data_IF_650513030723
#
_entry.id   IF_650513030723
#
_cell.length_a   1.000
_cell.length_b   1.000
_cell.length_c   1.000
_cell.angle_alpha   90.00
_cell.angle_beta   90.00
_cell.angle_gamma   90.00
#
_symmetry.space_group_name_H-M   'P 1'
#
loop_
_entity.id
_entity.type
_entity.pdbx_description
1 polymer ?
#
# COMPACT_ATOMS: atom_id res chain seq x y z
N UNK A 1 36.20 -25.76 -32.91
CA UNK A 1 35.74 -23.68 -32.59
C UNK A 1 34.62 -23.27 -32.33
N UNK A 2 33.64 -23.92 -32.35
CA UNK A 2 32.17 -23.97 -31.41
C UNK A 2 31.86 -23.55 -30.46
N UNK A 3 32.60 -24.97 -29.62
CA UNK A 3 32.10 -25.33 -28.32
C UNK A 3 32.86 -24.43 -27.52
N UNK A 4 34.31 -23.71 -27.24
CA UNK A 4 35.00 -23.07 -26.85
C UNK A 4 33.86 -21.56 -26.60
N UNK A 5 33.93 -21.35 -28.14
CA UNK A 5 32.68 -19.87 -28.17
C UNK A 5 31.88 -20.04 -27.02
N UNK A 6 30.71 -20.85 -27.46
CA UNK A 6 29.77 -21.11 -26.75
C UNK A 6 30.17 -21.22 -24.99
N UNK A 7 31.54 -22.05 -24.73
CA UNK A 7 31.70 -21.91 -22.90
C UNK A 7 32.30 -20.56 -22.69
N UNK A 8 32.81 -20.11 -23.99
CA UNK A 8 33.37 -18.29 -23.59
C UNK A 8 31.90 -17.12 -23.01
N UNK A 9 31.06 -17.47 -24.14
CA UNK A 9 29.79 -16.72 -23.82
C UNK A 9 28.71 -16.88 -22.77
N UNK A 10 29.01 -18.24 -22.02
CA UNK A 10 28.29 -18.49 -20.99
C UNK A 10 29.26 -18.17 -19.79
N UNK A 11 30.51 -18.76 -19.64
CA UNK A 11 31.34 -17.94 -18.66
C UNK A 11 31.25 -16.83 -18.44
N UNK A 12 30.84 -15.44 -20.16
CA UNK A 12 30.73 -14.07 -19.81
C UNK A 12 29.68 -13.69 -19.39
N UNK A 13 28.71 -14.63 -18.99
CA UNK A 13 27.57 -14.48 -18.83
C UNK A 13 27.23 -14.55 -17.64
N UNK A 14 27.33 -15.87 -17.06
CA UNK A 14 27.71 -16.13 -15.67
C UNK A 14 28.30 -14.88 -14.63
N UNK A 15 29.63 -14.91 -15.45
CA UNK A 15 30.21 -13.37 -14.09
C UNK A 15 29.55 -12.06 -14.54
N UNK A 16 28.94 -11.97 -15.61
CA UNK A 16 27.95 -10.51 -15.56
C UNK A 16 26.81 -10.56 -14.77
N UNK A 17 26.32 -11.60 -14.64
CA UNK A 17 25.36 -11.82 -13.68
C UNK A 17 25.76 -11.57 -12.04
N UNK A 18 27.13 -12.75 -12.12
CA UNK A 18 27.88 -12.11 -10.57
C UNK A 18 28.18 -10.80 -10.26
N UNK A 19 28.47 -10.57 -11.32
CA UNK A 19 29.07 -8.72 -10.85
C UNK A 19 28.17 -8.16 -10.76
N UNK A 20 27.30 -8.46 -11.60
CA UNK A 20 25.66 -7.25 -11.01
C UNK A 20 24.65 -8.22 -9.90
N UNK A 21 24.95 -9.22 -9.50
CA UNK A 21 24.26 -9.19 -8.26
C UNK A 21 25.08 -9.10 -6.61
N UNK A 22 26.69 -8.74 -7.02
CA UNK A 22 27.55 -8.14 -6.25
C UNK A 22 27.47 -6.76 -6.34
N UNK A 23 27.11 -6.02 -7.14
CA UNK A 23 26.92 -4.93 -7.09
C UNK A 23 25.45 -4.15 -6.83
N UNK A 24 24.61 -4.94 -6.70
CA UNK A 24 23.18 -4.51 -6.16
C UNK A 24 23.20 -4.11 -4.71
N UNK A 25 22.02 -3.26 -4.41
CA UNK A 25 22.08 -3.27 -3.11
C UNK A 25 20.78 -3.63 -2.89
N UNK A 26 20.04 -4.63 -1.82
CA UNK A 26 19.09 -4.31 -0.54
C UNK A 26 18.60 -3.86 -0.49
N UNK A 27 17.14 -3.62 -0.27
CA UNK A 27 16.13 -2.49 0.32
C UNK A 27 16.98 -1.82 1.38
N UNK A 28 17.17 -0.68 1.74
CA UNK A 28 17.39 -0.13 3.11
C UNK A 28 16.14 -0.52 4.06
N UNK A 29 17.15 -0.34 5.12
CA UNK A 29 16.10 -0.68 6.41
C UNK A 29 15.35 0.56 7.00
N UNK A 30 14.10 0.99 6.96
CA UNK A 30 13.48 1.83 7.39
C UNK A 30 12.96 1.05 8.95
N UNK A 31 13.02 2.77 9.97
CA UNK A 31 12.19 2.91 10.81
C UNK A 31 10.76 2.13 11.26
N UNK A 32 9.88 2.79 10.57
CA UNK A 32 8.69 2.27 9.90
C UNK A 32 8.21 0.12 10.66
N UNK A 33 9.49 -0.09 10.00
CA UNK A 33 9.01 -1.90 10.29
C UNK A 33 9.69 -1.80 12.01
N UNK A 34 10.42 -1.03 12.53
CA UNK A 34 10.85 -1.17 13.60
C UNK A 34 9.54 -1.25 15.31
N UNK A 35 8.35 -0.89 14.61
CA UNK A 35 7.22 -0.36 15.50
C UNK A 35 6.74 -1.90 15.72
N UNK A 36 6.84 -2.86 14.66
CA UNK A 36 6.29 -4.24 15.14
C UNK A 36 7.09 -5.12 15.78
N UNK A 37 6.42 -5.98 16.77
CA UNK A 37 7.26 -7.48 16.90
C UNK A 37 7.15 -8.51 16.24
N UNK A 38 8.12 -9.37 16.07
CA UNK A 38 8.33 -10.48 15.49
C UNK A 38 6.77 -11.10 15.13
N UNK A 39 5.95 -11.41 16.54
CA UNK A 39 4.45 -12.31 16.33
C UNK A 39 3.33 -11.33 16.12
N UNK A 40 3.85 -9.95 15.48
CA UNK A 40 2.58 -9.54 15.10
C UNK A 40 2.51 -10.27 13.38
N UNK A 41 2.96 -10.37 13.00
CA UNK A 41 3.38 -11.13 11.48
C UNK A 41 2.29 -12.31 10.89
N UNK A 42 1.95 -12.44 10.69
CA UNK A 42 2.05 -11.13 9.13
C UNK A 42 0.72 -10.01 9.70
N UNK A 43 1.34 -8.39 9.34
CA UNK A 43 0.23 -7.49 9.72
C UNK A 43 -1.46 -7.50 9.34
N UNK A 44 -1.64 -7.14 10.08
CA UNK A 44 -3.03 -6.81 10.12
C UNK A 44 -3.49 -5.52 9.22
N UNK A 45 -3.14 -5.15 8.03
CA UNK A 45 -3.89 -4.05 7.27
C UNK A 45 -4.98 -3.94 7.07
N UNK A 46 -5.69 -2.66 7.46
CA UNK A 46 -6.87 -2.79 7.62
C UNK A 46 -7.09 -1.47 6.28
N UNK A 47 -7.41 -2.40 5.11
CA UNK A 47 -7.73 -1.80 4.03
C UNK A 47 -8.87 -0.65 3.83
N UNK A 48 -8.92 0.58 3.11
CA UNK A 48 -9.53 2.03 3.68
C UNK A 48 -11.45 0.92 2.32
N UNK A 49 -11.02 -0.09 1.65
CA UNK A 49 -12.14 -0.54 0.98
C UNK A 49 -12.72 -1.14 2.24
N UNK A 50 -14.06 -1.34 2.02
CA UNK A 50 -15.43 -1.18 2.79
C UNK A 50 -16.29 -1.96 2.99
N UNK A 51 -15.90 -3.75 2.95
CA UNK A 51 -16.91 -4.55 3.58
C UNK A 51 -17.73 -4.33 4.79
N UNK A 52 -16.93 -3.56 5.46
CA UNK A 52 -17.50 -3.41 7.11
C UNK A 52 -18.36 -2.04 7.08
N UNK A 53 -17.34 -1.15 6.79
CA UNK A 53 -17.72 0.24 7.24
C UNK A 53 -17.65 1.37 5.63
N UNK A 54 -18.29 2.66 5.98
CA UNK A 54 -17.76 3.52 4.64
C UNK A 54 -16.38 3.69 4.20
N UNK A 55 -16.04 3.53 3.48
CA UNK A 55 -14.08 3.40 2.65
C UNK A 55 -13.78 5.19 3.06
N UNK A 56 -12.88 5.05 3.67
CA UNK A 56 -11.81 6.55 3.55
C UNK A 56 -12.73 7.08 4.42
N UNK A 57 -13.24 6.73 5.82
CA UNK A 57 -13.83 7.50 6.59
C UNK A 57 -13.20 7.42 7.86
N UNK A 58 -12.69 8.52 8.81
CA UNK A 58 -12.67 8.36 10.01
C UNK A 58 -13.38 7.50 11.16
N UNK A 59 -14.71 7.76 10.53
CA UNK A 59 -15.40 6.28 11.43
C UNK A 59 -14.95 5.36 11.01
N UNK A 60 -14.57 4.60 9.77
CA UNK A 60 -13.91 3.38 9.25
C UNK A 60 -12.64 3.44 10.62
N UNK A 61 -12.23 4.24 10.35
CA UNK A 61 -10.50 4.04 11.05
C UNK A 61 -10.94 4.15 12.28
N UNK A 62 -11.82 4.54 13.28
CA UNK A 62 -11.57 4.25 14.36
C UNK A 62 -12.19 3.03 14.75
N UNK A 63 -13.00 2.37 14.42
CA UNK A 63 -13.70 1.30 14.21
C UNK A 63 -12.76 0.08 14.16
N UNK A 64 -11.67 0.18 12.78
CA UNK A 64 -10.04 -0.82 12.76
C UNK A 64 -9.26 -0.10 13.67
N UNK A 65 -9.30 0.95 14.62
CA UNK A 65 -8.29 1.02 15.40
C UNK A 65 -9.03 0.11 16.99
N UNK A 66 -10.06 0.45 17.05
CA UNK A 66 -10.74 -0.63 17.72
C UNK A 66 -10.93 -1.66 17.79
N UNK A 67 -10.74 -2.45 16.67
CA UNK A 67 -10.05 -3.92 16.38
C UNK A 67 -8.80 -4.05 16.72
N UNK A 68 -7.93 -3.37 16.84
CA UNK A 68 -6.73 -3.19 17.22
C UNK A 68 -5.80 -3.53 15.70
N UNK A 69 -5.93 -3.10 15.16
CA UNK A 69 -5.29 -3.68 13.70
C UNK A 69 -3.56 -2.89 13.84
N UNK A 70 -3.39 -3.63 12.62
CA UNK A 70 -1.82 -3.64 12.91
C UNK A 70 -1.09 -1.87 12.09
N UNK A 71 -1.88 -2.07 10.83
CA UNK A 71 -1.78 -0.67 10.07
C UNK A 71 -3.04 0.07 9.37
N UNK A 72 -3.59 0.93 9.67
CA UNK A 72 -4.68 1.93 8.89
C UNK A 72 -4.42 2.07 7.23
N UNK A 73 -4.75 1.33 6.23
CA UNK A 73 -4.54 1.96 5.01
C UNK A 73 -5.98 3.30 4.35
N UNK A 74 -4.86 3.90 3.96
CA UNK A 74 -5.87 5.05 3.17
C UNK A 74 -5.63 5.57 1.92
N UNK A 75 -6.55 6.08 1.13
CA UNK A 75 -6.44 6.34 -0.54
C UNK A 75 -6.10 8.07 -0.35
N UNK A 76 -5.46 8.28 -1.13
CA UNK A 76 -5.48 10.20 -0.69
C UNK A 76 -5.86 11.18 -2.21
N UNK A 77 -6.53 11.61 -2.22
CA UNK A 77 -6.44 12.82 -3.22
C UNK A 77 -6.05 14.55 -2.72
N UNK A 78 -5.72 15.09 -3.68
CA UNK A 78 -5.94 16.73 -3.39
C UNK A 78 -6.98 17.85 -3.63
N UNK A 79 -7.35 18.54 -3.07
CA UNK A 79 -8.45 19.27 -3.53
C UNK A 79 -8.06 20.52 -4.19
N UNK A 80 -9.29 21.41 -4.88
CA UNK A 80 -8.86 22.05 -5.64
C UNK A 80 -8.22 23.60 -4.52
N UNK A 81 -8.22 23.59 -3.38
CA UNK A 81 -7.92 24.80 -2.59
C UNK A 81 -6.09 23.96 -1.37
N UNK A 82 -5.57 22.87 -2.10
CA UNK A 82 -4.34 21.76 -1.77
C UNK A 82 -4.72 21.33 -0.96
N UNK A 83 -5.77 21.25 -0.12
CA UNK A 83 -6.22 20.28 1.30
C UNK A 83 -5.98 18.89 0.64
N UNK A 84 -5.39 17.90 1.37
CA UNK A 84 -5.30 16.30 1.25
C UNK A 84 -6.07 16.03 1.86
N UNK A 85 -7.41 14.94 0.92
CA UNK A 85 -8.40 14.13 1.65
C UNK A 85 -8.39 12.79 1.48
N UNK A 86 -8.91 11.88 2.11
CA UNK A 86 -8.70 10.52 2.11
C UNK A 86 -10.14 9.96 1.16
N UNK A 87 -9.95 9.69 0.07
CA UNK A 87 -10.63 8.83 -1.02
C UNK A 87 -9.95 8.22 -1.78
N UNK A 88 -10.85 7.27 -2.39
CA UNK A 88 -10.06 6.17 -3.27
C UNK A 88 -10.37 7.12 -4.95
N UNK A 89 -11.71 7.04 -5.23
CA UNK A 89 -11.79 7.26 -6.77
C UNK A 89 -11.02 9.03 -7.03
N UNK A 90 -10.89 9.21 -7.88
CA UNK A 90 -10.62 10.80 -8.78
C UNK A 90 -11.87 11.46 -8.78
N UNK A 91 -13.28 10.76 -8.25
CA UNK A 91 -14.79 11.59 -8.35
C UNK A 91 -15.36 11.05 -6.85
N UNK A 92 -15.92 12.00 -6.51
CA UNK A 92 -16.87 11.66 -5.19
C UNK A 92 -18.19 10.88 -5.19
N UNK A 93 -18.29 10.51 -6.53
CA UNK A 93 -19.34 9.43 -7.04
C UNK A 93 -19.87 8.66 -6.74
N UNK A 94 -18.82 7.77 -6.34
CA UNK A 94 -19.54 6.39 -5.95
C UNK A 94 -19.76 6.30 -4.67
N UNK A 95 -18.92 7.24 -3.86
CA UNK A 95 -19.03 7.24 -2.20
C UNK A 95 -20.27 7.56 -1.60
N UNK A 96 -20.56 9.24 -2.23
CA UNK A 96 -21.09 10.23 -1.54
C UNK A 96 -22.65 10.40 -2.25
N UNK A 97 -23.64 11.17 -1.63
CA UNK A 97 -24.88 11.67 -2.56
C UNK A 97 -24.22 13.06 -3.46
N UNK A 98 -22.74 13.51 -3.88
CA UNK A 98 -22.72 14.09 -4.71
C UNK A 98 -22.07 13.86 -5.81
N UNK A 99 -21.98 14.84 -6.56
CA UNK A 99 -20.95 14.47 -7.59
C UNK A 99 -19.50 15.58 -8.49
N UNK A 100 -18.66 14.71 -8.95
CA UNK A 100 -17.59 16.01 -9.61
C UNK A 100 -16.06 15.52 -8.92
N UNK A 101 -15.20 15.47 -9.83
CA UNK A 101 -13.74 15.93 -10.03
C UNK A 101 -13.11 16.15 -8.47
N UNK A 102 -12.76 15.62 -7.53
CA UNK A 102 -12.19 15.96 -5.81
C UNK A 102 -11.13 16.98 -6.14
N UNK A 103 -10.47 17.00 -7.51
CA UNK A 103 -9.21 18.16 -7.89
C UNK A 103 -10.22 19.77 -8.13
N UNK A 104 -11.32 19.49 -8.44
CA UNK A 104 -12.00 20.71 -8.98
C UNK A 104 -12.75 21.43 -7.96
N UNK A 105 -12.99 20.54 -6.48
CA UNK A 105 -13.69 21.02 -5.71
C UNK A 105 -12.73 21.83 -4.61
N UNK A 106 -13.36 22.08 -3.65
CA UNK A 106 -12.70 22.64 -2.41
C UNK A 106 -12.69 21.62 -1.24
N UNK A 107 -12.35 21.82 -0.17
CA UNK A 107 -12.32 21.14 0.88
C UNK A 107 -13.80 21.07 1.39
N UNK A 108 -14.22 22.97 1.52
CA UNK A 108 -15.76 22.72 2.00
C UNK A 108 -17.15 22.42 1.51
N UNK A 109 -16.33 22.23 0.07
CA UNK A 109 -17.26 21.36 -0.96
C UNK A 109 -17.62 19.72 -0.51
N UNK A 110 -16.50 19.18 -0.47
CA UNK A 110 -15.67 17.67 -0.23
C UNK A 110 -16.52 17.60 0.93
N UNK A 111 -16.61 17.96 2.18
CA UNK A 111 -17.07 18.13 3.52
C UNK A 111 -18.23 18.41 3.79
N UNK A 112 -18.86 18.67 2.63
CA UNK A 112 -20.51 19.18 2.48
C UNK A 112 -20.82 17.87 2.38
N UNK A 113 -20.51 16.75 1.61
CA UNK A 113 -21.19 15.61 1.05
C UNK A 113 -21.00 14.19 2.30
N UNK A 114 -22.35 13.56 2.15
CA UNK A 114 -22.46 12.72 3.28
C UNK A 114 -21.48 11.16 2.48
N UNK A 115 -20.53 10.93 3.05
CA UNK A 115 -19.89 9.88 2.97
C UNK A 115 -19.89 8.31 2.98
N UNK A 116 -21.06 8.43 4.21
CA UNK A 116 -22.15 6.96 4.27
C UNK A 116 -23.21 6.76 3.54
N UNK A 117 -23.34 7.67 2.24
CA UNK A 117 -24.42 7.32 1.36
C UNK A 117 -24.50 6.24 0.80
N UNK A 118 -23.95 5.90 0.12
CA UNK A 118 -24.18 4.31 -0.71
C UNK A 118 -23.41 3.11 0.11
N UNK A 119 -23.00 3.30 1.48
CA UNK A 119 -22.92 2.02 1.88
C UNK A 119 -24.12 1.33 2.19
N UNK A 120 -23.82 0.48 1.76
CA UNK A 120 -24.85 -1.19 2.11
C UNK A 120 -24.13 -2.59 2.09
N UNK A 121 -24.64 -3.70 3.42
CA UNK A 121 -24.60 -4.32 2.74
C UNK A 121 -25.03 -5.74 1.87
N UNK A 122 -26.37 -5.36 1.79
CA UNK A 122 -27.58 -5.69 1.25
C UNK A 122 -28.12 -5.05 -0.27
N UNK A 123 -27.67 -4.07 -0.68
CA UNK A 123 -28.13 -3.04 -1.56
C UNK A 123 -29.56 -2.75 -1.03
N UNK A 124 -30.11 -3.00 0.20
CA UNK A 124 -31.78 -2.44 0.71
C UNK A 124 -31.66 -1.46 1.64
N UNK A 125 -30.37 -1.44 2.48
CA UNK A 125 -30.49 -0.67 4.14
C UNK A 125 -29.04 -0.30 4.05
N UNK A 126 -29.00 1.08 4.35
CA UNK A 126 -28.50 2.37 4.28
C UNK A 126 -27.89 2.90 5.41
N UNK A 127 -27.68 2.36 6.50
CA UNK A 127 -27.51 2.60 7.74
C UNK A 127 -26.58 3.83 7.97
N UNK A 128 -25.77 4.02 7.28
CA UNK A 128 -25.16 5.23 7.71
C UNK A 128 -25.44 6.75 7.07
N UNK A 129 -26.35 6.39 6.08
CA UNK A 129 -27.14 7.78 5.36
C UNK A 129 -27.25 8.71 6.10
N UNK A 130 -26.82 9.87 6.31
CA UNK A 130 -27.59 10.90 6.92
C UNK A 130 -26.91 11.13 8.93
N UNK A 131 -25.83 10.05 8.76
CA UNK A 131 -25.44 10.37 10.06
C UNK A 131 -24.03 11.08 10.49
N UNK A 132 -23.77 12.21 9.23
CA UNK A 132 -22.97 13.32 9.44
C UNK A 132 -21.98 12.61 9.25
N UNK A 133 -21.28 11.33 8.20
CA UNK A 133 -19.75 10.81 7.84
C UNK A 133 -19.47 11.75 6.81
N UNK A 134 -18.32 12.53 6.82
CA UNK A 134 -17.92 13.09 5.53
C UNK A 134 -16.45 12.68 5.44
N UNK A 135 -16.13 13.13 4.16
CA UNK A 135 -14.66 13.01 3.55
C UNK A 135 -13.63 13.59 4.49
N UNK A 136 -12.93 12.90 4.87
CA UNK A 136 -12.09 13.65 6.27
C UNK A 136 -10.85 14.19 5.41
N UNK A 137 -10.30 15.29 5.97
CA UNK A 137 -8.56 15.52 5.66
C UNK A 137 -7.37 14.49 6.09
N UNK A 138 -6.32 13.73 5.47
CA UNK A 138 -5.57 13.07 6.01
C UNK A 138 -4.52 13.79 7.32
N UNK A 139 -4.79 15.25 7.75
CA UNK A 139 -4.60 16.31 8.64
C UNK A 139 -5.21 15.92 9.97
N UNK A 140 -6.91 15.62 9.82
CA UNK A 140 -7.50 14.83 10.94
C UNK A 140 -7.18 13.06 11.09
N UNK A 141 -7.14 12.56 10.09
CA UNK A 141 -6.19 11.29 10.05
C UNK A 141 -5.25 11.29 10.85
N UNK A 142 -4.06 12.05 11.17
CA UNK A 142 -3.13 12.55 12.09
C UNK A 142 -3.22 12.87 13.27
N UNK A 143 -4.38 13.52 12.94
CA UNK A 143 -4.61 14.24 14.31
C UNK A 143 -5.49 13.24 15.32
N UNK A 144 -6.07 12.12 14.91
CA UNK A 144 -6.84 11.07 15.40
C UNK A 144 -5.94 9.79 15.70
N UNK A 145 -5.34 9.89 14.92
CA UNK A 145 -4.17 8.47 15.36
C UNK A 145 -2.86 8.86 15.15
N UNK A 146 -2.34 9.59 15.64
CA UNK A 146 -0.65 9.95 15.92
C UNK A 146 -0.03 8.68 16.42
N UNK A 147 -0.50 7.85 16.76
CA UNK A 147 0.58 6.77 17.45
C UNK A 147 0.65 5.62 16.59
N UNK A 148 -1.29 5.37 15.09
CA UNK A 148 -0.69 4.30 14.54
C UNK A 148 0.27 4.20 13.50
N UNK A 149 0.61 2.91 13.14
CA UNK A 149 0.97 2.85 11.78
C UNK A 149 -0.01 3.15 10.61
N UNK A 150 0.54 3.43 9.15
CA UNK A 150 -0.32 3.91 8.12
C UNK A 150 0.52 3.55 7.02
N UNK A 151 -0.89 3.12 5.93
CA UNK A 151 0.03 2.70 4.45
C UNK A 151 -1.04 3.96 3.71
N UNK A 152 -0.63 5.14 3.25
CA UNK A 152 -1.29 6.39 2.58
C UNK A 152 -0.89 6.11 1.08
N UNK A 153 -1.68 6.03 0.09
CA UNK A 153 -1.66 5.45 -1.15
C UNK A 153 -2.03 6.61 -1.82
N UNK A 154 -1.13 7.12 -2.57
CA UNK A 154 -1.42 8.68 -3.68
C UNK A 154 -1.74 7.65 -4.61
N UNK A 155 -3.03 8.22 -5.04
CA UNK A 155 -4.10 7.99 -5.87
C UNK A 155 -3.79 9.00 -7.45
N UNK A 156 -3.72 10.49 -6.86
CA UNK A 156 -3.90 11.34 -7.63
C UNK A 156 -2.18 11.27 -8.41
N UNK A 157 -2.20 11.48 -9.77
CA UNK A 157 -1.45 11.75 -10.83
C UNK A 157 -0.97 13.34 -11.02
N UNK A 158 -2.05 13.60 -11.78
CA UNK A 158 -1.44 15.50 -11.93
C UNK A 158 -2.57 16.33 -10.62
N UNK A 159 -2.44 17.52 -10.46
CA UNK A 159 -1.60 18.02 -10.41
C UNK A 159 -0.25 16.76 -9.05
N UNK A 160 0.96 17.14 -9.28
CA UNK A 160 1.57 16.25 -8.33
C UNK A 160 1.45 16.69 -6.71
N UNK A 161 0.71 15.56 -5.98
CA UNK A 161 0.91 15.99 -4.07
C UNK A 161 2.01 15.70 -3.69
N UNK A 162 2.89 15.20 -4.27
CA UNK A 162 4.36 14.59 -3.49
C UNK A 162 5.31 15.76 -2.54
N UNK A 163 5.47 16.55 -2.92
CA UNK A 163 5.68 17.81 -1.70
C UNK A 163 4.20 18.55 -0.47
N UNK A 164 3.37 18.33 -0.70
CA UNK A 164 2.65 18.46 -0.18
C UNK A 164 1.92 17.51 0.92
N UNK A 165 2.21 16.14 0.52
CA UNK A 165 1.78 15.66 1.13
C UNK A 165 3.36 15.18 2.29
N UNK A 166 4.54 15.44 1.69
CA UNK A 166 5.98 15.10 2.07
C UNK A 166 5.66 16.02 3.83
N UNK A 167 5.37 17.74 3.16
CA UNK A 167 5.17 18.47 4.40
C UNK A 167 4.61 17.86 5.45
N UNK A 168 3.17 17.64 5.10
CA UNK A 168 2.22 16.95 6.22
C UNK A 168 2.70 16.47 6.67
N UNK A 169 3.06 15.50 6.22
CA UNK A 169 3.74 14.18 7.10
C UNK A 169 4.60 14.30 8.04
N UNK A 170 5.88 15.75 7.59
CA UNK A 170 6.83 16.13 7.99
C UNK A 170 5.80 17.24 9.56
N UNK A 171 5.27 17.92 9.31
CA UNK A 171 4.55 18.72 10.37
C UNK A 171 3.23 17.55 11.38
N UNK A 172 3.28 16.66 11.34
CA UNK A 172 3.17 15.45 12.21
C UNK A 172 3.34 14.68 12.74
N UNK A 173 5.23 14.50 12.41
CA UNK A 173 6.11 14.10 12.63
C UNK A 173 5.58 12.24 12.86
N UNK A 174 4.86 12.22 10.90
CA UNK A 174 4.77 10.81 10.92
C UNK A 174 5.78 10.00 10.28
N UNK A 175 7.15 10.77 9.86
CA UNK A 175 8.01 9.85 9.03
C UNK A 175 8.75 8.35 9.19
N UNK A 176 8.24 8.18 10.54
CA UNK A 176 8.66 6.57 11.08
C UNK A 176 7.41 5.89 11.06
N UNK A 177 6.28 6.10 10.28
CA UNK A 177 4.79 5.80 11.22
C UNK A 177 4.73 5.68 9.72
N UNK A 178 4.52 6.68 8.47
CA UNK A 178 4.00 6.27 6.98
C UNK A 178 4.60 5.18 6.27
N UNK A 179 4.04 4.41 5.45
CA UNK A 179 4.80 4.26 4.23
C UNK A 179 3.59 4.54 3.11
N UNK A 180 4.01 4.84 2.13
CA UNK A 180 3.76 5.53 0.97
C UNK A 180 3.80 4.61 -0.14
N UNK A 181 2.50 3.88 -0.71
CA UNK A 181 2.63 3.53 -1.94
C UNK A 181 1.84 4.24 -2.97
N UNK A 182 2.57 4.24 -4.63
CA UNK A 182 1.17 4.75 -5.55
C UNK A 182 1.47 3.88 -7.04
N UNK A 183 0.28 3.33 -7.62
CA UNK A 183 -0.19 2.93 -8.60
C UNK A 183 1.01 3.62 -9.65
N UNK A 184 0.83 4.34 -9.94
CA UNK A 184 1.58 5.54 -10.57
C UNK A 184 3.22 5.83 -10.11
N UNK A 185 3.71 5.00 -11.27
CA UNK A 185 5.33 5.27 -11.10
C UNK A 185 6.13 6.56 -10.93
N UNK A 186 5.37 8.03 -11.50
CA UNK A 186 5.80 8.98 -11.50
C UNK A 186 5.73 9.73 -10.06
N UNK A 187 4.38 9.38 -9.98
CA UNK A 187 3.99 9.92 -8.50
C UNK A 187 5.27 9.54 -7.33
N UNK A 188 5.16 7.84 -7.28
CA UNK A 188 5.96 7.45 -5.89
C UNK A 188 7.54 7.89 -6.24
N UNK A 189 8.15 8.27 -7.47
CA UNK A 189 9.37 8.66 -7.48
C UNK A 189 9.71 10.26 -7.00
N UNK A 190 8.49 11.00 -7.41
CA UNK A 190 8.66 12.18 -7.22
C UNK A 190 8.52 12.31 -5.67
N UNK A 191 7.36 11.55 -5.24
CA UNK A 191 7.56 11.39 -3.46
C UNK A 191 9.11 11.00 -2.90
N UNK A 192 9.32 10.15 -3.29
CA UNK A 192 10.78 9.98 -3.04
C UNK A 192 12.40 10.85 -2.74
N UNK A 193 11.78 11.36 -4.17
CA UNK A 193 12.69 12.45 -4.40
C UNK A 193 12.41 13.80 -3.21
N UNK A 194 10.95 13.87 -2.91
CA UNK A 194 10.76 14.90 -1.99
C UNK A 194 11.15 14.74 -0.70
N UNK A 195 10.82 13.68 -0.31
CA UNK A 195 10.65 12.99 0.98
C UNK A 195 11.04 11.54 1.32
N UNK A 196 12.66 11.31 1.11
CA UNK A 196 13.51 11.00 0.95
C UNK A 196 14.04 10.10 2.31
N UNK A 197 12.88 10.34 3.65
CA UNK A 197 13.10 10.08 4.85
C UNK A 197 11.97 9.21 4.90
N UNK A 198 11.06 8.59 3.99
CA UNK A 198 9.80 8.30 4.28
C UNK A 198 9.74 7.23 3.78
N UNK A 199 9.39 5.83 4.35
CA UNK A 199 9.40 4.63 3.51
C UNK A 199 8.17 4.40 2.41
N UNK A 200 8.91 3.84 1.30
CA UNK A 200 7.80 3.56 0.19
C UNK A 200 7.53 1.89 -0.01
N UNK A 201 6.56 1.90 -0.71
CA UNK A 201 6.15 0.99 -1.54
C UNK A 201 6.72 0.72 -2.95
N UNK A 202 6.77 -0.48 -4.23
CA UNK A 202 7.42 -0.67 -5.22
C UNK A 202 6.33 0.17 -5.89
N UNK A 203 6.70 1.17 -7.01
CA UNK A 203 5.92 1.77 -8.07
C UNK A 203 5.34 -0.04 -9.21
N UNK A 204 4.42 0.58 -10.07
CA UNK A 204 4.16 -0.57 -10.98
C UNK A 204 5.01 -1.20 -11.74
N UNK A 205 6.41 -0.38 -12.37
CA UNK A 205 7.45 -1.17 -13.51
C UNK A 205 8.48 -1.55 -12.73
N UNK A 206 8.58 -1.38 -11.37
CA UNK A 206 9.44 -1.75 -10.46
C UNK A 206 8.70 -3.41 -10.03
N UNK A 207 7.40 -3.25 -9.38
CA UNK A 207 7.17 -4.63 -9.37
C UNK A 207 6.77 -5.64 -10.32
N UNK A 208 7.15 -5.01 -11.59
CA UNK A 208 6.61 -5.72 -12.72
C UNK A 208 8.56 -6.71 -12.77
N UNK A 209 8.96 -5.33 -12.71
CA UNK A 209 10.70 -5.77 -12.92
C UNK A 209 11.20 -7.03 -12.26
N UNK A 210 10.53 -6.81 -10.51
CA UNK A 210 10.79 -7.89 -10.12
C UNK A 210 10.52 -9.17 -9.70
N UNK A 211 9.30 -8.92 -10.31
CA UNK A 211 8.27 -10.34 -10.64
C UNK A 211 9.65 -10.64 -12.13
N UNK A 212 9.34 -10.60 -12.50
CA UNK A 212 9.84 -10.63 -14.23
C UNK A 212 11.50 -11.56 -13.93
N UNK A 213 12.41 -10.79 -12.78
CA UNK A 213 13.75 -11.51 -12.68
C UNK A 213 13.73 -12.33 -11.87
N UNK A 214 12.60 -12.74 -11.01
CA UNK A 214 12.20 -13.72 -9.93
C UNK A 214 12.75 -14.86 -11.20
N UNK A 215 11.17 -14.93 -11.89
CA UNK A 215 11.03 -15.92 -12.47
C UNK A 215 12.13 -16.36 -13.48
N UNK A 216 13.68 -15.26 -13.70
CA UNK A 216 14.68 -15.78 -14.54
C UNK A 216 15.73 -15.91 -13.75
N UNK A 217 15.15 -16.54 -12.29
CA UNK A 217 16.10 -16.33 -11.03
C UNK A 217 17.65 -15.46 -11.11
N UNK A 218 17.31 -14.01 -11.32
CA UNK A 218 17.63 -12.56 -11.49
C UNK A 218 17.62 -11.73 -10.76
N UNK A 219 16.58 -12.15 -9.55
CA UNK A 219 15.79 -10.95 -8.69
C UNK A 219 16.92 -10.45 -7.73
N UNK A 220 17.88 -10.95 -7.05
CA UNK A 220 19.93 -10.61 -6.78
C UNK A 220 20.21 -9.48 -7.65
N UNK A 221 20.35 -9.21 -8.81
CA UNK A 221 20.85 -8.24 -9.81
C UNK A 221 20.62 -7.11 -9.45
N UNK A 222 19.35 -6.43 -8.83
CA UNK A 222 18.81 -4.85 -8.96
C UNK A 222 18.88 -4.15 -7.61
N UNK A 223 19.26 -3.29 -7.91
CA UNK A 223 19.20 -2.22 -6.61
C UNK A 223 17.42 -1.92 -6.50
N UNK A 224 17.46 -1.80 -4.69
CA UNK A 224 16.03 -1.58 -4.74
C UNK A 224 16.21 -0.53 -3.75
N UNK A 225 15.13 0.42 -4.13
CA UNK A 225 14.55 2.23 -3.77
C UNK A 225 13.53 2.14 -3.07
N UNK A 226 13.13 0.88 -2.93
CA UNK A 226 11.48 0.38 -1.81
C UNK A 226 11.26 -0.49 -0.69
N UNK A 227 11.08 -0.18 0.15
CA UNK A 227 10.66 -1.32 1.51
C UNK A 227 10.15 -2.46 1.61
N UNK A 228 8.84 -2.05 0.57
CA UNK A 228 7.74 -2.78 0.96
C UNK A 228 7.33 -3.41 -0.88
N UNK A 229 6.73 -4.32 -1.07
CA UNK A 229 5.94 -5.07 -2.35
C UNK A 229 4.66 -4.90 -2.15
N UNK A 230 3.68 -3.75 -2.36
CA UNK A 230 1.99 -4.35 -2.05
C UNK A 230 1.89 -5.18 -3.48
N UNK A 231 1.28 -6.02 -3.46
CA UNK A 231 0.60 -7.03 -4.37
C UNK A 231 -0.41 -7.77 -4.20
N UNK A 232 -1.32 -8.17 -5.76
CA UNK A 232 -2.09 -8.70 -5.74
C UNK A 232 -1.66 -10.26 -6.32
N UNK A 233 -2.84 -11.23 -5.26
CA UNK A 233 -2.49 -12.66 -5.34
C UNK A 233 -2.06 -13.21 -6.63
N UNK A 234 -2.67 -12.15 -7.75
CA UNK A 234 -2.04 -12.67 -9.36
C UNK A 234 -2.32 -11.60 -10.13
N UNK A 235 -2.02 -11.61 -11.22
CA UNK A 235 -2.08 -10.94 -12.30
C UNK A 235 -2.66 -11.29 -13.50
N UNK A 236 -3.56 -11.11 -14.10
CA UNK A 236 -3.97 -11.55 -15.13
C UNK A 236 -4.37 -13.38 -15.42
N UNK A 237 -4.19 -13.72 -14.01
CA UNK A 237 -4.58 -14.90 -13.61
C UNK A 237 -3.17 -15.94 -13.49
N UNK A 238 -1.75 -15.18 -13.75
CA UNK A 238 -0.92 -15.43 -13.19
C UNK A 238 -0.36 -15.18 -11.95
N UNK A 239 0.42 -16.06 -11.21
CA UNK A 239 0.49 -15.81 -9.42
C UNK A 239 1.71 -15.09 -9.70
N UNK A 240 1.33 -14.13 -8.64
CA UNK A 240 2.57 -13.36 -8.50
C UNK A 240 2.91 -14.01 -7.35
N UNK A 241 2.39 -13.91 -5.92
CA UNK A 241 3.05 -14.01 -4.66
C UNK A 241 3.41 -15.89 -4.71
N UNK A 242 4.06 -16.11 -4.73
CA UNK A 242 4.60 -17.61 -4.73
C UNK A 242 5.91 -17.59 -3.47
N UNK A 243 6.35 -18.80 -3.35
CA UNK A 243 7.57 -18.80 -2.05
C UNK A 243 8.35 -18.95 -2.89
N UNK A 244 8.86 -18.69 -4.33
CA UNK A 244 9.92 -18.02 -4.51
C UNK A 244 10.30 -16.45 -4.83
N UNK A 245 8.68 -15.93 -4.80
CA UNK A 245 9.01 -14.96 -5.06
C UNK A 245 8.83 -14.26 -3.24
N UNK A 246 8.35 -14.57 -2.02
CA UNK A 246 8.77 -14.43 -1.05
C UNK A 246 10.18 -14.38 -0.63
N UNK A 247 11.09 -15.45 -1.31
CA UNK A 247 12.52 -15.78 -0.94
C UNK A 247 13.19 -14.94 -1.09
N UNK A 248 12.89 -14.53 -2.75
CA UNK A 248 13.74 -13.20 -3.14
C UNK A 248 13.86 -11.81 -2.44
N UNK A 249 12.28 -11.69 -2.22
CA UNK A 249 11.78 -10.28 -1.45
C UNK A 249 12.91 -10.08 0.13
N UNK A 250 12.51 -11.68 0.75
CA UNK A 250 13.01 -11.35 1.49
C UNK A 250 14.56 -11.40 1.97
N UNK A 251 15.54 -12.19 0.91
CA UNK A 251 16.78 -12.43 1.10
C UNK A 251 17.22 -10.71 0.40
N UNK A 252 15.85 -9.47 0.19
CA UNK A 252 16.31 -8.21 -0.48
C UNK A 252 15.84 -7.40 0.49
N UNK A 253 15.66 -7.39 1.78
CA UNK A 253 14.97 -6.88 2.77
C UNK A 253 13.87 -5.96 2.62
N UNK A 254 13.15 -7.08 1.71
CA UNK A 254 11.63 -6.18 1.01
C UNK A 254 10.48 -7.21 2.00
N UNK A 255 9.73 -6.34 2.47
CA UNK A 255 8.38 -6.53 2.92
C UNK A 255 7.35 -7.12 2.14
N UNK A 256 6.55 -8.02 2.29
CA UNK A 256 5.63 -8.42 1.30
C UNK A 256 4.51 -7.89 1.89
N UNK A 257 3.19 -7.23 1.17
CA UNK A 257 2.27 -7.19 1.30
C UNK A 257 1.31 -7.86 0.25
N UNK A 258 0.18 -8.39 0.59
CA UNK A 258 -0.61 -9.17 -0.57
C UNK A 258 -2.16 -8.59 0.13
N UNK A 259 -2.51 -8.09 -1.24
CA UNK A 259 -4.01 -7.38 -1.12
C UNK A 259 -5.17 -7.95 -2.47
N UNK A 260 -6.03 -7.87 -2.37
CA UNK A 260 -6.86 -7.62 -1.60
C UNK A 260 -7.06 -9.06 -0.74
N UNK A 261 -7.22 -9.56 0.62
CA UNK A 261 -7.53 -11.07 0.48
C UNK A 261 -9.18 -10.97 2.01
N UNK A 262 -9.95 -11.42 1.75
CA UNK A 262 -10.66 -11.40 1.77
C UNK A 262 -11.37 -12.79 2.33
N UNK A 263 -10.95 -13.56 2.11
CA UNK A 263 -11.70 -15.17 2.31
C UNK A 263 -10.93 -15.92 2.98
N UNK A 264 -11.71 -16.67 4.00
CA UNK A 264 -10.45 -17.19 5.28
C UNK A 264 -9.53 -18.36 4.80
N UNK A 265 -9.87 -19.05 3.45
CA UNK A 265 -9.01 -20.01 3.29
C UNK A 265 -7.98 -19.19 2.48
N UNK A 266 -7.98 -18.27 1.82
CA UNK A 266 -6.53 -17.38 1.09
C UNK A 266 -6.13 -17.06 2.47
N UNK A 267 -6.63 -16.38 3.38
CA UNK A 267 -6.31 -15.53 4.09
C UNK A 267 -4.78 -16.84 4.89
N UNK A 268 -5.54 -18.00 5.15
CA UNK A 268 -4.75 -19.05 6.04
C UNK A 268 -3.74 -19.62 4.49
N UNK A 269 -4.08 -19.90 3.55
CA UNK A 269 -3.02 -19.72 2.77
C UNK A 269 -1.64 -18.98 2.80
N UNK A 270 -2.01 -17.38 2.73
CA UNK A 270 -1.00 -16.67 2.75
C UNK A 270 -0.63 -16.74 4.18
N UNK A 271 -1.18 -16.48 5.12
CA UNK A 271 -0.03 -16.89 6.73
C UNK A 271 0.75 -17.96 6.52
N UNK A 272 0.48 -19.41 5.52
CA UNK A 272 1.24 -20.71 5.75
C UNK A 272 2.47 -20.33 4.63
N UNK A 273 2.47 -19.37 3.97
CA UNK A 273 3.47 -18.82 2.90
C UNK A 273 4.46 -17.88 3.05
N UNK A 274 3.94 -17.14 4.81
CA UNK A 274 5.03 -16.51 5.28
C UNK A 274 5.29 -15.12 4.71
N UNK A 275 3.98 -14.44 3.89
CA UNK A 275 3.66 -13.37 3.69
C UNK A 275 4.03 -12.53 5.12
N UNK A 276 4.13 -10.66 4.99
CA UNK A 276 4.25 -10.14 6.13
C UNK A 276 3.63 -8.97 6.50
N UNK A 277 2.88 -9.38 5.35
CA UNK A 277 1.03 -8.05 5.95
C UNK A 277 0.26 -8.99 5.15
N UNK A 278 -1.26 -8.91 5.18
CA UNK A 278 -2.48 -9.12 4.68
C UNK A 278 -3.50 -7.39 4.48
N UNK A 279 -3.59 -7.04 3.42
CA UNK A 279 -4.36 -6.29 3.80
C UNK A 279 -5.83 -6.71 3.32
N UNK A 280 -6.91 -6.32 3.95
CA UNK A 280 -8.51 -7.22 4.25
C UNK A 280 -9.19 -6.02 4.31
N UNK A 281 -10.55 -6.19 3.79
CA UNK A 281 -11.57 -5.45 4.00
C UNK A 281 -12.46 -5.94 5.40
N UNK A 282 -12.05 -7.74 5.22
CA UNK A 282 -12.46 -8.24 6.62
C UNK A 282 -11.40 -8.38 7.70
N UNK A 283 -11.07 -7.70 8.41
CA UNK A 283 -10.30 -7.51 9.46
C UNK A 283 -10.69 -8.72 10.87
N UNK A 284 -11.88 -8.02 11.16
CA UNK A 284 -12.44 -9.10 11.56
C UNK A 284 -12.03 -10.91 11.54
N UNK A 285 -12.31 -11.46 10.36
CA UNK A 285 -11.88 -12.42 10.22
C UNK A 285 -10.38 -13.02 10.46
N UNK A 286 -9.53 -11.79 9.67
CA UNK A 286 -7.94 -12.30 9.82
C UNK A 286 -7.33 -12.01 11.03
N UNK A 287 -8.34 -11.33 12.12
CA UNK A 287 -7.47 -11.36 13.81
C UNK A 287 -7.94 -12.68 13.93
N UNK A 288 -9.33 -13.19 13.68
CA UNK A 288 -10.09 -14.45 14.53
C UNK A 288 -9.33 -15.36 13.91
N UNK A 289 -8.56 -15.56 12.78
CA UNK A 289 -7.88 -16.57 12.38
C UNK A 289 -6.34 -16.67 12.95
N UNK A 290 -5.71 -15.41 13.15
CA UNK A 290 -4.74 -15.27 13.66
C UNK A 290 -4.69 -15.34 15.27
N UNK A 291 -6.11 -15.51 15.93
CA UNK A 291 -5.96 -15.33 17.39
C UNK A 291 -5.68 -14.26 18.23
N UNK A 292 -6.03 -13.22 17.86
CA UNK A 292 -5.76 -11.66 18.05
C UNK A 292 -7.10 -11.08 17.73
#
# INVERSE_FOLDING_TARGET
>A
MTKRIVLMIISMLALGILIAHLAASPAPHHAYFDQFSPEQYPLVIAHAGSELYPTDTLYALEQYAAMDVDVLEMDVHMTADGEIVLIHDDTVDRTTDGSGDVREMTLAEVQALDAGWYWTQDDQDYPFRGQGITIPTLREGFETFPDYAMIIEIKQEKPSMAAPLCDLIREYGMEEKALIPSFNDESIQEFRAACPEVATAAGHDEVQDFVIRGFLLLGGTISLEFEALQVPEKDNGIPIVTRLFLWFAHNRNVQVHIWTINEPDEMERFIDMGVDGIMTDRTDLLREILGR
#
